data_IF_058174690623
#
_entry.id   IF_058174690623
#
_cell.length_a   1.000
_cell.length_b   1.000
_cell.length_c   1.000
_cell.angle_alpha   90.00
_cell.angle_beta   90.00
_cell.angle_gamma   90.00
#
_symmetry.space_group_name_H-M   'P 1'
#
loop_
_entity.id
_entity.type
_entity.pdbx_description
1 polymer ?
#
# COMPACT_ATOMS: atom_id res chain seq x y z
N UNK A 1 8.60 11.33 9.85
CA UNK A 1 8.50 11.21 8.39
C UNK A 1 8.05 9.07 8.63
N UNK A 2 6.68 9.25 8.34
CA UNK A 2 6.49 7.83 8.26
C UNK A 2 6.75 6.38 6.81
N UNK A 3 7.10 7.07 5.78
CA UNK A 3 7.59 5.94 5.07
C UNK A 3 6.45 6.27 3.97
N UNK A 4 5.09 7.28 3.76
CA UNK A 4 3.83 7.72 2.71
C UNK A 4 4.59 8.82 1.91
N UNK A 5 5.13 8.68 0.55
CA UNK A 5 5.62 9.27 -0.42
C UNK A 5 4.65 10.07 -1.14
N UNK A 6 3.23 9.67 -1.12
CA UNK A 6 1.85 10.29 -1.39
C UNK A 6 0.93 10.57 -0.35
N UNK A 7 1.35 11.79 0.01
CA UNK A 7 0.69 12.34 0.96
C UNK A 7 0.01 13.47 0.85
N UNK A 8 -1.10 13.69 0.98
CA UNK A 8 -1.11 15.69 0.68
C UNK A 8 -2.81 15.70 0.69
N UNK A 9 -3.04 16.83 0.91
CA UNK A 9 -4.35 17.36 0.70
C UNK A 9 -5.17 17.05 -0.49
N UNK A 10 -6.23 16.14 -0.04
CA UNK A 10 -7.29 15.51 -1.14
C UNK A 10 -8.36 16.81 -1.06
N UNK A 11 -9.12 17.39 -0.37
CA UNK A 11 -9.83 18.28 -0.03
C UNK A 11 -9.76 19.40 1.23
N UNK A 12 -10.26 20.59 0.31
CA UNK A 12 -10.19 21.79 1.50
C UNK A 12 -11.73 22.31 1.96
N UNK A 13 -12.57 21.86 2.85
CA UNK A 13 -13.65 21.96 3.59
C UNK A 13 -13.42 23.02 4.37
N UNK A 14 -14.52 24.14 4.83
CA UNK A 14 -14.25 24.84 5.66
C UNK A 14 -14.19 24.34 6.92
N UNK A 15 -15.41 23.22 7.29
CA UNK A 15 -14.66 22.35 8.87
C UNK A 15 -13.74 21.19 8.58
N UNK A 16 -13.24 20.97 7.59
CA UNK A 16 -12.37 19.71 7.70
C UNK A 16 -11.71 20.10 6.66
N UNK A 17 -10.82 19.20 6.51
CA UNK A 17 -9.03 19.07 5.69
C UNK A 17 -9.32 17.56 5.48
N UNK A 18 -9.67 17.24 4.13
CA UNK A 18 -9.19 15.77 4.20
C UNK A 18 -8.06 15.36 3.38
N UNK A 19 -6.94 14.69 4.40
CA UNK A 19 -5.81 14.61 3.69
C UNK A 19 -6.03 12.96 3.32
N UNK A 20 -4.95 12.44 2.14
CA UNK A 20 -5.09 11.20 1.44
C UNK A 20 -3.67 10.69 2.09
N UNK A 21 -3.18 9.83 2.59
CA UNK A 21 -1.96 8.79 2.87
C UNK A 21 -2.16 7.63 2.32
N UNK A 22 -1.12 7.60 0.93
CA UNK A 22 -1.57 6.57 0.21
C UNK A 22 0.31 5.80 0.00
N UNK A 23 1.01 4.36 0.13
CA UNK A 23 1.75 4.08 0.19
C UNK A 23 2.15 3.62 -2.01
N UNK A 24 3.35 3.46 -1.91
CA UNK A 24 3.62 3.10 -3.50
C UNK A 24 3.80 1.73 -3.71
N UNK A 25 3.50 1.34 -2.84
CA UNK A 25 3.89 -0.45 -3.05
C UNK A 25 2.14 -1.13 -4.12
N UNK A 26 2.84 -1.57 -5.02
CA UNK A 26 1.66 -1.69 -6.21
C UNK A 26 1.94 -2.96 -6.71
N UNK A 27 1.07 -3.85 -7.30
CA UNK A 27 1.46 -5.41 -7.97
C UNK A 27 0.51 -5.15 -9.12
N UNK A 28 0.80 -5.04 -10.46
CA UNK A 28 -0.18 -5.47 -11.51
C UNK A 28 0.34 -6.48 -12.24
N UNK A 29 -0.30 -7.35 -12.08
CA UNK A 29 0.13 -8.59 -13.42
C UNK A 29 -1.10 -9.62 -14.25
N UNK A 30 -0.80 -9.31 -15.41
CA UNK A 30 -1.66 -10.10 -16.28
C UNK A 30 -1.69 -11.86 -15.22
N UNK A 31 -2.37 -12.88 -15.13
CA UNK A 31 -2.06 -14.16 -14.85
C UNK A 31 -3.36 -14.93 -15.59
N UNK A 32 -4.31 -14.06 -15.66
CA UNK A 32 -5.34 -15.03 -17.04
C UNK A 32 -5.65 -14.16 -17.51
N UNK A 33 -6.41 -14.71 -18.90
CA UNK A 33 -7.22 -13.80 -19.51
C UNK A 33 -8.31 -14.76 -20.67
N UNK A 34 -9.32 -14.37 -20.54
CA UNK A 34 -10.58 -15.36 -21.64
C UNK A 34 -10.69 -16.32 -20.99
N UNK A 35 -10.27 -16.44 -19.62
CA UNK A 35 -10.65 -18.00 -19.09
C UNK A 35 -9.74 -19.21 -19.10
N UNK A 36 -8.29 -18.43 -19.85
CA UNK A 36 -7.22 -19.33 -20.02
C UNK A 36 -6.26 -18.72 -18.80
N UNK A 37 -5.40 -19.45 -17.86
CA UNK A 37 -4.29 -18.90 -17.28
C UNK A 37 -2.82 -18.83 -18.41
N UNK A 38 -2.35 -17.36 -18.12
CA UNK A 38 -1.32 -17.02 -18.76
C UNK A 38 0.51 -17.25 -18.62
N UNK A 39 0.53 -18.08 -17.23
CA UNK A 39 1.23 -18.04 -16.59
C UNK A 39 1.35 -19.37 -16.12
N UNK A 40 2.97 -19.70 -15.60
CA UNK A 40 3.22 -21.37 -15.14
C UNK A 40 3.55 -21.27 -13.61
N UNK A 41 2.98 -21.92 -12.41
CA UNK A 41 2.83 -22.14 -11.55
C UNK A 41 4.64 -21.35 -10.62
N UNK A 42 5.22 -21.51 -11.28
CA UNK A 42 6.37 -21.39 -10.56
C UNK A 42 6.43 -19.43 -10.83
N UNK A 43 5.92 -18.91 -11.81
CA UNK A 43 5.43 -16.85 -11.84
C UNK A 43 4.65 -16.79 -10.82
N UNK A 44 3.39 -18.05 -10.40
CA UNK A 44 2.42 -17.87 -9.58
C UNK A 44 3.14 -17.50 -8.32
N UNK A 45 3.91 -18.47 -7.82
CA UNK A 45 4.30 -18.66 -6.71
C UNK A 45 5.05 -17.61 -6.65
N UNK A 46 5.91 -16.89 -7.35
CA UNK A 46 6.93 -15.85 -7.37
C UNK A 46 5.83 -14.30 -6.87
N UNK A 47 4.86 -14.20 -7.56
CA UNK A 47 3.76 -13.08 -7.76
C UNK A 47 3.45 -13.43 -6.02
N UNK A 48 2.72 -14.60 -5.80
CA UNK A 48 2.15 -14.77 -4.22
C UNK A 48 3.21 -14.45 -2.75
N UNK A 49 4.43 -14.65 -3.30
CA UNK A 49 5.90 -14.16 -2.66
C UNK A 49 6.09 -12.54 -2.14
N UNK A 50 5.81 -11.90 -3.49
CA UNK A 50 5.83 -10.75 -4.04
C UNK A 50 4.95 -10.04 -3.27
N UNK A 51 3.91 -9.89 -3.37
CA UNK A 51 2.94 -9.52 -2.83
C UNK A 51 2.53 -9.83 -1.08
N UNK A 52 2.69 -10.98 -0.98
CA UNK A 52 2.80 -10.95 1.00
C UNK A 52 4.03 -10.01 1.34
N UNK A 53 5.27 -10.49 0.71
CA UNK A 53 6.54 -9.30 0.91
C UNK A 53 6.33 -8.02 1.17
N UNK A 54 5.31 -7.23 0.07
CA UNK A 54 4.90 -6.02 -0.18
C UNK A 54 3.49 -5.80 1.15
N UNK A 55 2.98 -6.44 1.13
CA UNK A 55 2.10 -6.56 2.37
C UNK A 55 2.65 -6.59 3.81
N UNK A 56 3.64 -7.52 3.87
CA UNK A 56 4.18 -6.88 5.46
C UNK A 56 4.66 -5.96 5.70
N UNK A 57 5.60 -5.32 4.53
CA UNK A 57 6.14 -3.96 4.12
C UNK A 57 5.03 -2.65 4.84
N UNK A 58 4.02 -2.93 4.00
CA UNK A 58 3.43 -2.04 3.91
C UNK A 58 2.15 -1.84 5.41
N UNK A 59 2.07 -3.07 6.32
CA UNK A 59 1.89 -3.22 7.63
C UNK A 59 2.83 -2.33 8.60
N UNK A 60 4.00 -2.73 8.52
CA UNK A 60 5.11 -1.68 9.41
C UNK A 60 4.78 -0.77 9.34
N UNK A 61 4.72 -0.43 7.63
CA UNK A 61 4.98 1.59 7.42
C UNK A 61 3.47 1.99 8.01
N UNK A 62 2.32 1.36 8.53
CA UNK A 62 1.19 2.02 9.03
C UNK A 62 1.46 1.59 10.53
N UNK A 63 2.07 0.87 10.74
CA UNK A 63 2.43 0.47 12.23
C UNK A 63 3.64 1.39 12.66
N UNK A 64 4.36 2.20 11.83
CA UNK A 64 4.97 3.37 12.49
C UNK A 64 4.70 4.87 11.80
N UNK A 65 3.64 4.94 11.23
CA UNK A 65 2.66 5.72 11.31
C UNK A 65 2.01 6.20 12.73
N UNK A 66 0.68 5.11 13.04
CA UNK A 66 0.22 5.41 14.16
C UNK A 66 0.94 5.53 15.42
N UNK A 67 2.37 5.02 15.58
CA UNK A 67 3.71 5.12 16.49
C UNK A 67 3.80 6.72 16.51
N UNK A 68 4.30 7.29 15.47
CA UNK A 68 4.71 8.68 15.77
C UNK A 68 3.79 9.24 15.94
N UNK A 69 2.37 9.17 15.20
CA UNK A 69 1.49 10.01 15.71
C UNK A 69 0.93 10.02 17.31
N UNK A 70 0.90 8.95 17.74
CA UNK A 70 0.98 8.97 19.39
C UNK A 70 1.66 9.32 19.91
N UNK A 71 3.07 9.77 19.30
CA UNK A 71 4.41 10.35 20.54
C UNK A 71 4.54 11.95 20.25
N UNK A 72 3.56 12.16 18.67
CA UNK A 72 3.52 13.85 18.84
C UNK A 72 2.10 14.24 19.17
N UNK A 73 1.30 13.68 19.30
CA UNK A 73 -0.30 13.93 20.06
C UNK A 73 -0.11 13.89 21.77
N UNK A 74 0.84 13.01 21.90
CA UNK A 74 0.67 13.06 23.88
C UNK A 74 1.58 13.80 24.07
#
# INVERSE_FOLDING_TARGET
NSGFKRAGIHSLRDERYVIEICGTDRIDAPIADNGRILVDDDYLHYLVNLANKKYRKGRNTLKRLEENLRSNLS
#
